data_IF_759229417668
#
_entry.id   IF_759229417668
#
_cell.length_a   1.000
_cell.length_b   1.000
_cell.length_c   1.000
_cell.angle_alpha   90.00
_cell.angle_beta   90.00
_cell.angle_gamma   90.00
#
_symmetry.space_group_name_H-M   'P 1'
#
loop_
_entity.id
_entity.type
_entity.pdbx_description
1 polymer ?
#
# COMPACT_ATOMS: atom_id res chain seq x y z
N UNK A 1 -4.14 5.16 12.41
CA UNK A 1 -4.77 5.67 11.87
C UNK A 1 -3.38 6.34 11.12
N UNK A 2 -2.54 6.95 10.79
CA UNK A 2 -1.18 7.52 10.13
C UNK A 2 -1.85 7.34 9.13
N UNK A 3 -1.16 5.60 8.87
CA UNK A 3 -0.66 4.89 7.62
C UNK A 3 -2.16 4.94 6.87
N UNK A 4 -3.64 4.69 7.53
CA UNK A 4 -5.20 4.78 6.85
C UNK A 4 -5.12 6.19 5.82
N UNK A 5 -4.35 7.28 6.30
CA UNK A 5 -4.79 8.61 6.09
C UNK A 5 -3.84 8.59 4.54
N UNK A 6 -2.22 8.02 5.33
CA UNK A 6 -1.57 8.12 4.14
C UNK A 6 -1.44 7.30 2.88
N UNK A 7 -2.29 6.05 2.81
CA UNK A 7 -2.69 4.99 1.68
C UNK A 7 -3.51 5.89 0.58
N UNK A 8 -4.32 6.96 0.81
CA UNK A 8 -5.10 7.37 -0.10
C UNK A 8 -4.78 8.66 -0.64
N UNK A 9 -4.05 9.60 0.04
CA UNK A 9 -3.55 10.74 -0.49
C UNK A 9 -2.30 10.52 -0.83
N UNK A 10 -1.54 9.19 -0.77
CA UNK A 10 0.06 9.27 -1.35
C UNK A 10 0.34 9.53 -2.95
N UNK A 11 -1.21 8.32 -3.40
CA UNK A 11 -0.91 8.18 -5.32
C UNK A 11 -1.54 9.31 -6.11
N UNK A 12 -1.95 10.55 -5.12
CA UNK A 12 -1.93 11.55 -5.59
C UNK A 12 -1.57 12.99 -5.92
N UNK A 13 -0.31 12.53 -5.58
CA UNK A 13 1.12 13.70 -5.87
C UNK A 13 1.27 13.16 -7.22
N UNK A 14 1.28 13.90 -7.86
CA UNK A 14 2.13 13.68 -9.16
C UNK A 14 3.25 12.78 -9.45
N UNK A 15 3.49 11.84 -10.33
CA UNK A 15 4.52 11.53 -10.90
C UNK A 15 5.87 12.08 -10.95
N UNK A 16 7.29 11.60 -10.41
CA UNK A 16 8.53 12.98 -10.33
C UNK A 16 8.33 13.78 -9.10
N UNK A 17 6.96 14.13 -8.23
CA UNK A 17 7.18 15.34 -7.00
C UNK A 17 7.66 14.42 -6.15
N UNK A 18 9.13 15.40 -5.95
CA UNK A 18 9.66 14.81 -4.84
C UNK A 18 10.24 15.86 -3.87
N UNK A 19 9.67 16.93 -3.76
CA UNK A 19 9.62 17.63 -2.70
C UNK A 19 9.18 16.91 -1.44
N UNK A 20 9.60 17.51 -0.16
CA UNK A 20 9.31 16.56 1.21
C UNK A 20 7.85 17.24 1.35
N UNK A 21 6.99 16.36 1.77
CA UNK A 21 5.55 16.94 2.29
C UNK A 21 5.19 15.99 3.78
N UNK A 22 5.13 16.94 4.77
CA UNK A 22 4.47 16.21 6.02
C UNK A 22 3.12 16.19 6.37
N UNK A 23 2.23 16.12 7.00
CA UNK A 23 1.15 16.09 7.48
C UNK A 23 0.67 15.45 8.64
N UNK A 24 0.32 16.22 9.55
CA UNK A 24 0.55 16.21 11.32
C UNK A 24 -1.30 16.35 11.30
N UNK A 25 -1.81 15.37 11.82
CA UNK A 25 -3.16 15.46 12.29
C UNK A 25 -3.22 15.18 13.96
N UNK A 26 -3.65 16.29 15.02
CA UNK A 26 -3.44 16.33 16.27
C UNK A 26 -5.08 16.33 16.63
N UNK A 27 -5.96 15.30 17.34
CA UNK A 27 -6.52 15.07 17.80
C UNK A 27 -6.95 15.99 19.17
N UNK A 28 -7.46 17.39 19.38
CA UNK A 28 -7.81 17.96 20.04
C UNK A 28 -9.12 18.12 20.93
N UNK A 29 -10.07 17.70 20.18
CA UNK A 29 -11.21 16.69 21.48
C UNK A 29 -11.99 16.08 20.50
N UNK A 30 -12.61 14.80 21.23
CA UNK A 30 -13.09 13.98 20.24
C UNK A 30 -15.03 13.50 21.11
N UNK A 31 -15.66 13.16 20.63
CA UNK A 31 -17.00 12.49 20.87
C UNK A 31 -16.52 10.91 21.00
N UNK A 32 -16.37 10.51 22.38
CA UNK A 32 -16.53 9.02 22.65
C UNK A 32 -17.04 8.06 21.92
N UNK A 33 -18.14 8.76 21.32
CA UNK A 33 -19.27 7.66 20.42
C UNK A 33 -18.48 7.69 18.84
N UNK A 34 -17.34 8.13 18.38
CA UNK A 34 -17.23 8.63 17.16
C UNK A 34 -15.56 8.39 16.84
N UNK A 35 -15.17 7.61 16.49
CA UNK A 35 -13.96 7.23 16.16
C UNK A 35 -12.97 8.77 15.16
N UNK A 36 -12.09 9.13 15.49
CA UNK A 36 -11.56 10.60 14.93
C UNK A 36 -10.40 9.93 13.35
N UNK A 37 -10.79 9.13 12.73
CA UNK A 37 -10.35 8.72 12.26
C UNK A 37 -10.34 9.05 10.39
N UNK A 38 -11.81 8.96 10.44
CA UNK A 38 -12.23 9.35 8.86
C UNK A 38 -12.36 10.99 9.02
N UNK A 39 -12.57 11.61 10.18
CA UNK A 39 -12.44 13.15 10.24
C UNK A 39 -10.94 13.45 9.99
N UNK A 40 -10.15 12.71 10.25
CA UNK A 40 -8.64 13.33 10.46
C UNK A 40 -8.43 13.03 9.07
N UNK A 41 -8.74 12.10 8.15
CA UNK A 41 -8.49 11.77 6.60
C UNK A 41 -8.95 13.07 5.79
N UNK A 42 -10.32 13.62 5.90
CA UNK A 42 -10.94 14.40 5.96
C UNK A 42 -10.14 15.50 5.82
N UNK A 43 -9.36 15.89 7.05
CA UNK A 43 -9.39 17.04 7.68
C UNK A 43 -7.99 17.60 6.80
N UNK A 44 -7.03 16.19 6.54
CA UNK A 44 -5.62 15.71 5.96
C UNK A 44 -5.62 15.80 4.80
N UNK A 45 -6.78 15.84 3.88
CA UNK A 45 -7.31 16.36 2.58
C UNK A 45 -7.44 17.28 2.32
N UNK A 46 -8.68 17.80 3.29
CA UNK A 46 -9.06 19.26 3.25
C UNK A 46 -7.61 20.30 3.35
N UNK A 47 -6.87 19.91 4.46
CA UNK A 47 -5.36 20.73 4.56
C UNK A 47 -4.51 20.65 3.32
N UNK A 48 -4.10 19.59 2.55
CA UNK A 48 -3.67 19.46 1.03
C UNK A 48 -4.14 20.18 -0.15
N UNK A 49 -5.65 20.35 -0.22
CA UNK A 49 -6.16 21.16 -1.11
C UNK A 49 -5.86 22.32 -0.65
N UNK A 50 -5.58 22.93 0.49
CA UNK A 50 -5.69 24.40 0.97
C UNK A 50 -4.19 25.32 0.69
N UNK A 51 -3.18 23.65 0.21
CA UNK A 51 -1.84 24.34 0.42
C UNK A 51 -1.34 25.10 -0.67
N UNK A 52 -1.82 24.74 -2.03
CA UNK A 52 -1.07 24.89 -3.43
C UNK A 52 -0.55 24.40 -3.62
N UNK A 53 0.12 23.27 -2.78
CA UNK A 53 1.11 21.92 -3.43
C UNK A 53 0.47 20.77 -4.69
N UNK A 54 0.58 20.73 -5.56
CA UNK A 54 0.41 19.89 -6.29
C UNK A 54 0.05 18.15 -6.12
N UNK A 55 -1.89 18.52 -5.84
CA UNK A 55 -2.47 17.36 -5.26
C UNK A 55 -3.90 17.06 -5.96
N UNK A 56 -3.91 16.18 -6.52
CA UNK A 56 -5.64 15.37 -7.54
C UNK A 56 -6.24 14.93 -6.58
N UNK A 57 -6.43 15.62 -5.42
CA UNK A 57 -7.19 15.33 -4.33
C UNK A 57 -8.88 15.73 -4.84
N UNK A 58 -9.71 15.95 -3.99
CA UNK A 58 -9.56 15.82 -2.83
C UNK A 58 -9.94 14.45 -2.34
N UNK A 59 -9.47 13.68 -1.24
CA UNK A 59 -9.96 12.25 -0.73
C UNK A 59 -11.16 12.33 0.70
N UNK A 60 -12.40 11.90 0.34
CA UNK A 60 -12.80 11.41 1.57
C UNK A 60 -12.99 9.50 1.97
N UNK A 61 -13.10 9.78 3.44
CA UNK A 61 -13.45 8.07 3.22
C UNK A 61 -14.74 8.04 4.91
N UNK A 62 -15.05 7.10 4.17
CA UNK A 62 -16.01 6.64 5.57
C UNK A 62 -15.48 5.11 6.15
N UNK A 63 -15.65 5.14 7.39
CA UNK A 63 -15.80 3.72 8.16
C UNK A 63 -17.57 3.33 8.43
N UNK A 64 -17.66 2.17 7.58
CA UNK A 64 -18.97 1.21 7.93
C UNK A 64 -18.87 -0.26 8.38
N UNK A 65 -19.98 -0.19 9.17
CA UNK A 65 -20.71 -1.42 9.59
C UNK A 65 -21.91 -1.80 9.44
N UNK A 66 -22.39 -3.10 9.79
CA UNK A 66 -23.49 -3.89 9.20
C UNK A 66 -24.03 -4.10 10.72
N UNK A 67 -25.42 -3.49 11.09
CA UNK A 67 -25.69 -3.82 12.28
C UNK A 67 -27.44 -4.24 11.90
N UNK A 68 -27.76 -5.30 12.42
CA UNK A 68 -28.88 -5.85 11.36
C UNK A 68 -28.98 -5.88 10.36
N UNK A 69 -28.28 -6.35 9.74
CA UNK A 69 -28.21 -6.37 7.77
C UNK A 69 -28.29 -4.87 7.30
N UNK A 70 -28.05 -3.74 7.85
CA UNK A 70 -28.18 -2.55 7.24
C UNK A 70 -26.64 -1.71 7.71
N UNK A 71 -26.05 -0.98 6.41
CA UNK A 71 -25.20 -0.93 6.65
C UNK A 71 -25.41 0.79 7.10
N UNK A 72 -23.95 1.09 8.24
CA UNK A 72 -24.52 2.21 8.91
C UNK A 72 -22.81 2.70 8.86
N UNK A 73 -22.49 3.86 8.77
CA UNK A 73 -21.28 5.00 9.26
C UNK A 73 -21.48 5.94 10.40
N UNK A 74 -20.34 5.98 11.18
CA UNK A 74 -19.98 6.76 12.38
C UNK A 74 -21.10 6.16 13.46
N UNK A 75 -20.31 4.42 13.87
CA UNK A 75 -21.15 3.76 14.62
C UNK A 75 -20.37 4.03 15.83
N UNK A 76 -21.67 4.02 17.31
CA UNK A 76 -21.47 4.23 18.40
C UNK A 76 -20.55 2.53 18.57
N UNK A 77 -19.80 3.24 20.08
CA UNK A 77 -19.64 1.32 20.57
C UNK A 77 -19.97 0.34 20.88
N UNK A 78 -21.92 0.53 21.21
CA UNK A 78 -22.42 -0.43 21.02
C UNK A 78 -22.80 -1.06 19.64
N UNK A 79 -23.12 -0.16 18.49
CA UNK A 79 -23.26 -0.60 17.15
C UNK A 79 -21.57 -1.26 16.65
N UNK A 80 -20.33 -0.68 17.00
CA UNK A 80 -19.32 -1.55 16.41
C UNK A 80 -19.43 -3.31 16.85
N UNK A 81 -19.66 -2.98 17.98
CA UNK A 81 -19.20 -4.59 18.66
C UNK A 81 -20.60 -5.58 17.55
N UNK A 82 -21.95 -4.90 17.75
CA UNK A 82 -22.99 -5.74 17.38
C UNK A 82 -22.57 -5.74 15.63
N UNK A 83 -21.93 -5.38 15.05
CA UNK A 83 -21.78 -5.02 13.73
C UNK A 83 -20.61 -6.65 13.35
N UNK A 84 -20.97 -6.83 12.54
CA UNK A 84 -20.04 -8.21 11.74
C UNK A 84 -19.37 -7.53 10.52
N UNK A 85 -19.30 -6.64 10.40
CA UNK A 85 -18.31 -5.92 9.06
C UNK A 85 -17.68 -4.64 9.91
N UNK A 86 -16.04 -4.56 10.19
CA UNK A 86 -15.96 -2.99 10.09
C UNK A 86 -14.71 -2.53 9.15
N UNK A 87 -14.97 -1.77 7.81
CA UNK A 87 -15.05 -1.65 6.47
C UNK A 87 -14.53 -0.07 6.89
N UNK A 88 -13.19 0.34 6.41
CA UNK A 88 -13.12 1.57 6.25
C UNK A 88 -13.16 1.88 4.39
N UNK A 89 -13.45 2.68 3.71
CA UNK A 89 -13.16 2.35 2.16
C UNK A 89 -12.94 4.06 2.31
N UNK A 90 -11.95 4.53 1.75
CA UNK A 90 -11.18 5.60 1.10
C UNK A 90 -11.21 6.35 -0.78
N UNK A 91 -11.61 7.33 -1.01
CA UNK A 91 -11.37 7.12 -2.64
C UNK A 91 -11.71 9.18 -3.15
N UNK A 92 -11.56 8.94 -4.47
CA UNK A 92 -12.06 10.32 -4.74
C UNK A 92 -13.49 9.94 -5.77
N UNK A 93 -13.58 11.38 -6.46
CA UNK A 93 -14.55 11.73 -7.20
C UNK A 93 -14.82 10.67 -8.33
N UNK A 94 -14.28 9.99 -8.45
CA UNK A 94 -14.28 9.12 -9.67
C UNK A 94 -14.03 7.78 -9.41
N UNK A 95 -13.61 7.31 -7.86
CA UNK A 95 -13.07 5.96 -7.23
C UNK A 95 -12.91 5.42 -6.41
N UNK A 96 -13.06 4.59 -5.43
CA UNK A 96 -12.21 3.93 -4.41
C UNK A 96 -10.68 3.79 -4.88
N UNK A 97 -9.79 4.17 -3.75
CA UNK A 97 -8.50 4.05 -3.85
C UNK A 97 -8.18 3.48 -2.70
N UNK A 98 -8.32 3.03 -1.64
CA UNK A 98 -8.10 2.48 -0.23
C UNK A 98 -9.21 2.05 0.18
N UNK A 99 -9.12 0.55 0.37
CA UNK A 99 -9.99 -0.01 1.26
C UNK A 99 -9.13 -0.96 2.47
N UNK A 100 -9.43 -1.21 3.60
CA UNK A 100 -9.11 -1.85 4.92
C UNK A 100 -10.63 -2.38 5.46
N UNK A 101 -10.67 -3.70 5.94
CA UNK A 101 -11.54 -4.50 6.60
C UNK A 101 -11.49 -5.74 7.23
N UNK A 102 -12.29 -5.71 8.34
CA UNK A 102 -12.33 -6.61 9.48
C UNK A 102 -13.53 -7.31 9.27
N UNK A 103 -13.71 -8.32 9.14
CA UNK A 103 -15.03 -8.98 9.13
C UNK A 103 -15.42 -10.71 9.41
N UNK A 104 -16.93 -10.82 10.17
CA UNK A 104 -16.79 -12.11 10.53
C UNK A 104 -17.58 -13.03 9.25
N UNK A 105 -16.97 -13.41 8.47
CA UNK A 105 -17.35 -14.33 7.46
C UNK A 105 -18.51 -13.53 6.42
N UNK A 106 -18.26 -12.14 6.24
CA UNK A 106 -19.17 -11.81 5.52
C UNK A 106 -19.24 -11.98 4.32
N UNK A 107 -20.19 -12.13 3.27
CA UNK A 107 -20.30 -12.44 1.89
C UNK A 107 -18.99 -11.48 0.94
N UNK A 108 -18.97 -12.00 -0.05
CA UNK A 108 -18.18 -10.81 -1.15
C UNK A 108 -19.37 -10.02 -1.67
N UNK A 109 -20.69 -10.00 -1.90
CA UNK A 109 -21.24 -9.45 -2.18
C UNK A 109 -21.79 -8.15 -1.18
N UNK A 110 -22.02 -8.96 -0.19
CA UNK A 110 -22.42 -7.89 1.06
C UNK A 110 -21.07 -7.06 1.10
N UNK A 111 -19.79 -7.17 0.91
CA UNK A 111 -18.80 -6.52 1.04
C UNK A 111 -18.76 -5.40 -0.17
N UNK A 112 -18.89 -5.97 -1.54
CA UNK A 112 -19.26 -4.98 -2.56
C UNK A 112 -20.41 -4.18 -2.22
N UNK A 113 -21.39 -4.55 -1.58
CA UNK A 113 -22.43 -3.80 -1.53
C UNK A 113 -21.84 -2.30 -0.73
N UNK A 114 -21.61 -3.05 0.17
CA UNK A 114 -20.98 -2.03 1.25
C UNK A 114 -19.78 -1.18 0.93
N UNK A 115 -19.07 -1.29 -0.41
CA UNK A 115 -18.07 -0.35 -0.46
C UNK A 115 -18.82 0.61 -1.88
N UNK A 116 -20.02 -0.12 -2.32
CA UNK A 116 -20.71 0.90 -3.14
C UNK A 116 -21.58 1.99 -2.74
N UNK A 117 -21.95 1.61 -1.54
CA UNK A 117 -22.82 2.56 -0.50
C UNK A 117 -22.02 3.65 0.42
N UNK A 118 -20.85 3.04 0.61
CA UNK A 118 -19.47 3.65 1.29
C UNK A 118 -19.61 5.10 0.37
N UNK A 119 -18.76 4.47 -1.64
CA UNK A 119 -18.78 5.44 -1.89
C UNK A 119 -19.47 6.44 -2.55
N UNK A 120 -21.13 6.24 -2.18
CA UNK A 120 -21.83 7.46 -2.84
C UNK A 120 -22.21 7.89 -1.14
N UNK A 121 -21.82 7.66 0.20
CA UNK A 121 -22.05 8.25 1.05
C UNK A 121 -21.54 9.55 1.96
N UNK A 122 -19.56 9.42 0.84
CA UNK A 122 -18.13 9.98 1.12
C UNK A 122 -18.68 11.18 0.26
N UNK A 123 -19.17 11.23 -1.14
CA UNK A 123 -18.97 12.19 -2.14
C UNK A 123 -19.56 13.83 -1.55
N UNK A 124 -20.50 13.83 -0.70
CA UNK A 124 -20.87 14.86 0.08
C UNK A 124 -19.29 15.92 0.76
N UNK A 125 -18.98 15.00 1.23
CA UNK A 125 -17.53 15.33 2.23
C UNK A 125 -15.87 15.82 0.36
N UNK A 126 -15.94 15.30 -0.41
CA UNK A 126 -15.72 15.85 -1.44
C UNK A 126 -16.01 17.23 -2.28
N UNK A 127 -17.57 16.99 -2.48
CA UNK A 127 -18.01 18.58 -2.88
C UNK A 127 -17.86 19.54 -2.27
N UNK A 128 -17.75 19.36 -0.48
CA UNK A 128 -17.54 20.47 0.40
C UNK A 128 -15.84 20.92 0.26
N UNK A 129 -15.14 19.51 0.18
CA UNK A 129 -13.99 20.47 0.09
C UNK A 129 -13.49 21.37 -1.14
N UNK A 130 -13.83 20.67 -2.53
CA UNK A 130 -14.27 21.88 -3.29
C UNK A 130 -14.49 22.67 -3.34
N UNK A 131 -15.71 23.11 -3.07
CA UNK A 131 -16.20 23.89 -2.71
C UNK A 131 -15.18 25.17 -1.78
N UNK A 132 -15.01 24.50 -0.62
CA UNK A 132 -14.09 25.16 0.56
C UNK A 132 -12.57 25.55 -0.18
N UNK A 133 -12.00 24.50 -1.05
CA UNK A 133 -10.65 25.22 -1.99
C UNK A 133 -10.39 26.12 -2.71
N UNK A 134 -11.90 26.37 -4.06
CA UNK A 134 -12.50 27.63 -3.98
C UNK A 134 -12.90 28.56 -4.44
N UNK A 135 -13.35 28.72 -2.71
CA UNK A 135 -13.58 29.84 -1.78
C UNK A 135 -12.32 30.82 -1.68
N UNK A 136 -11.49 29.68 -0.77
CA UNK A 136 -9.75 30.00 -0.67
C UNK A 136 -9.07 30.36 -1.78
N UNK A 137 -9.00 29.84 -3.18
CA UNK A 137 -8.25 30.02 -4.03
C UNK A 137 -6.90 29.90 -3.72
N UNK A 138 -6.07 28.84 -3.01
CA UNK A 138 -4.92 28.87 -2.27
C UNK A 138 -3.86 29.49 -3.69
N UNK A 139 -2.78 30.09 -3.66
CA UNK A 139 -2.07 30.44 -4.04
C UNK A 139 -0.86 29.03 -4.77
N UNK A 140 -0.92 28.62 -6.00
CA UNK A 140 -0.11 27.48 -6.49
C UNK A 140 0.94 27.91 -6.14
N UNK A 141 2.03 26.81 -5.61
CA UNK A 141 3.20 26.76 -5.19
C UNK A 141 3.63 26.25 -6.88
N UNK A 142 5.12 26.58 -7.14
CA UNK A 142 5.65 26.31 -8.03
C UNK A 142 6.57 24.68 -8.23
N UNK A 143 6.40 24.39 -8.41
CA UNK A 143 6.87 22.66 -8.50
C UNK A 143 7.71 22.42 -9.69
N UNK A 144 9.06 21.56 -9.62
CA UNK A 144 9.55 20.99 -11.35
C UNK A 144 8.92 19.66 -10.77
N UNK A 145 8.94 19.08 -11.84
CA UNK A 145 8.67 17.10 -11.73
C UNK A 145 9.71 16.87 -12.51
N UNK A 146 10.49 15.59 -12.02
CA UNK A 146 11.91 14.56 -12.24
C UNK A 146 11.34 14.11 -13.08
N UNK A 147 10.98 13.63 -14.53
CA UNK A 147 10.61 13.14 -14.97
C UNK A 147 11.38 12.17 -15.95
N UNK A 148 11.46 10.97 -15.87
CA UNK A 148 12.04 10.10 -17.28
C UNK A 148 12.52 10.93 -18.54
N UNK A 149 13.77 11.02 -18.59
CA UNK A 149 13.67 11.67 -20.03
C UNK A 149 13.75 10.68 -21.18
N UNK A 150 12.87 11.08 -21.79
CA UNK A 150 12.57 10.25 -23.39
C UNK A 150 13.42 9.86 -24.23
N UNK A 151 14.43 10.62 -24.25
CA UNK A 151 15.71 10.10 -25.72
C UNK A 151 16.09 8.69 -24.59
N UNK A 152 16.91 9.10 -23.15
CA UNK A 152 16.99 7.93 -21.99
C UNK A 152 16.06 7.08 -22.47
N UNK A 153 14.79 7.02 -21.99
CA UNK A 153 13.86 5.74 -22.13
C UNK A 153 13.56 5.14 -23.59
N UNK A 154 13.73 6.01 -24.47
CA UNK A 154 14.34 5.49 -26.09
C UNK A 154 15.87 4.44 -26.40
N UNK A 155 16.23 4.79 -26.40
CA UNK A 155 17.82 4.15 -26.06
C UNK A 155 17.50 2.53 -25.17
N UNK A 156 17.25 2.90 -23.58
CA UNK A 156 16.88 2.05 -23.10
C UNK A 156 16.26 1.02 -24.13
N UNK A 157 14.29 1.43 -24.19
CA UNK A 157 13.44 0.34 -24.90
C UNK A 157 14.44 -0.24 -26.44
N UNK A 158 15.19 0.46 -27.17
CA UNK A 158 15.62 -0.34 -28.11
C UNK A 158 16.73 -1.08 -27.58
N UNK A 159 17.68 -1.12 -26.56
CA UNK A 159 18.65 -2.13 -26.14
C UNK A 159 18.34 -3.40 -25.69
N UNK A 160 16.74 -2.90 -24.82
CA UNK A 160 16.38 -4.22 -24.06
C UNK A 160 15.09 -5.07 -24.86
N UNK A 161 14.83 -4.48 -26.62
CA UNK A 161 13.85 -4.96 -27.31
C UNK A 161 15.02 -6.75 -27.79
N UNK A 162 13.71 -7.36 -27.27
CA UNK A 162 14.33 -8.96 -27.98
C UNK A 162 14.82 -9.30 -26.41
N UNK A 163 15.41 -8.96 -25.40
CA UNK A 163 16.15 -9.07 -24.38
C UNK A 163 15.29 -9.50 -23.42
N UNK A 164 13.95 -9.10 -22.96
CA UNK A 164 12.83 -8.85 -22.11
C UNK A 164 11.75 -10.35 -22.32
N UNK A 165 10.57 -10.77 -22.05
CA UNK A 165 9.59 -11.51 -22.26
C UNK A 165 10.10 -12.55 -22.13
N UNK A 166 9.65 -13.91 -22.61
CA UNK A 166 9.92 -15.29 -21.93
C UNK A 166 11.15 -15.88 -21.83
N UNK A 167 12.54 -14.91 -22.06
CA UNK A 167 13.85 -14.62 -21.66
C UNK A 167 13.91 -14.93 -20.18
N UNK A 168 13.34 -13.55 -19.52
CA UNK A 168 13.12 -13.43 -18.20
C UNK A 168 12.26 -13.79 -17.35
N UNK A 169 11.38 -14.58 -17.67
CA UNK A 169 10.15 -15.27 -17.36
C UNK A 169 10.68 -17.04 -16.46
N UNK A 170 11.17 -16.25 -15.18
CA UNK A 170 10.98 -17.61 -14.61
C UNK A 170 11.13 -17.17 -12.62
N UNK A 171 11.13 -18.47 -12.33
CA UNK A 171 10.50 -18.34 -10.73
C UNK A 171 11.42 -17.24 -9.93
N UNK A 172 11.20 -16.85 -8.92
CA UNK A 172 12.03 -16.28 -8.22
C UNK A 172 12.94 -17.38 -7.13
N UNK A 173 14.48 -17.40 -7.12
CA UNK A 173 14.96 -16.10 -7.33
C UNK A 173 15.59 -15.97 -8.95
N UNK A 174 15.63 -17.14 -9.51
CA UNK A 174 16.32 -17.10 -10.59
C UNK A 174 16.17 -15.79 -11.52
N UNK A 175 14.71 -15.14 -11.55
CA UNK A 175 14.56 -14.34 -12.24
C UNK A 175 15.17 -13.02 -11.87
N UNK A 176 15.47 -12.56 -10.80
CA UNK A 176 15.74 -11.56 -9.85
C UNK A 176 17.39 -11.38 -10.58
N UNK A 177 17.77 -12.99 -10.42
CA UNK A 177 19.36 -12.46 -10.89
C UNK A 177 19.35 -12.73 -11.90
N UNK A 178 18.69 -13.01 -13.31
CA UNK A 178 18.83 -12.48 -14.34
C UNK A 178 18.73 -11.44 -14.95
N UNK A 179 17.99 -10.68 -14.09
CA UNK A 179 17.26 -9.53 -14.53
C UNK A 179 18.83 -8.47 -13.56
N UNK A 180 19.13 -8.79 -12.93
CA UNK A 180 20.29 -8.31 -11.93
C UNK A 180 21.39 -8.34 -13.02
N UNK A 181 21.68 -9.63 -13.22
CA UNK A 181 22.70 -9.35 -14.81
C UNK A 181 22.39 -8.82 -15.90
N UNK A 182 21.44 -8.90 -16.35
CA UNK A 182 20.84 -7.74 -17.56
C UNK A 182 21.17 -6.87 -17.28
N UNK A 183 20.57 -6.30 -15.77
CA UNK A 183 20.92 -4.71 -15.48
C UNK A 183 22.56 -4.40 -15.80
N UNK A 184 23.17 -5.36 -15.06
CA UNK A 184 24.57 -5.15 -15.08
C UNK A 184 25.10 -4.63 -16.75
N UNK A 185 24.94 -5.88 -17.53
CA UNK A 185 25.70 -5.66 -18.83
C UNK A 185 24.72 -4.69 -19.71
N UNK A 186 24.03 -4.06 -19.04
CA UNK A 186 22.98 -2.68 -19.92
C UNK A 186 24.09 -1.68 -19.43
N UNK A 187 24.46 -1.63 -18.44
CA UNK A 187 25.35 -0.69 -17.66
C UNK A 187 26.89 -0.46 -18.40
N UNK A 188 27.18 -1.41 -18.04
CA UNK A 188 28.74 -1.55 -19.00
C UNK A 188 28.26 -1.34 -20.35
N UNK A 189 27.65 -1.93 -20.89
CA UNK A 189 27.07 -1.34 -22.94
C UNK A 189 26.44 0.21 -22.80
N UNK A 190 25.93 0.95 -21.60
CA UNK A 190 25.85 2.15 -21.67
C UNK A 190 27.03 3.15 -21.50
N UNK A 191 28.20 2.72 -20.41
CA UNK A 191 29.13 3.41 -20.08
C UNK A 191 30.24 2.96 -21.46
N UNK A 192 30.14 1.71 -21.76
CA UNK A 192 30.54 1.67 -22.86
C UNK A 192 30.58 3.19 -24.19
N UNK A 193 29.31 3.27 -24.47
CA UNK A 193 28.88 3.84 -25.72
C UNK A 193 28.85 5.39 -25.18
N UNK A 194 28.57 6.07 -23.76
CA UNK A 194 28.27 7.55 -23.67
C UNK A 194 29.84 7.70 -23.11
N UNK A 195 30.67 6.69 -22.48
CA UNK A 195 32.33 6.89 -22.18
C UNK A 195 32.01 7.14 -20.62
N UNK A 196 33.24 6.46 -19.91
CA UNK A 196 33.64 6.60 -18.59
C UNK A 196 33.22 7.56 -17.37
N UNK A 197 33.48 8.68 -18.07
CA UNK A 197 33.53 10.38 -17.36
C UNK A 197 32.13 11.03 -17.17
N UNK A 198 31.03 10.97 -18.78
CA UNK A 198 29.64 11.07 -18.61
C UNK A 198 28.38 10.46 -18.13
N UNK A 199 28.64 9.03 -18.20
CA UNK A 199 27.62 8.04 -17.60
C UNK A 199 27.80 7.63 -16.37
N UNK A 200 28.74 7.84 -15.18
CA UNK A 200 28.15 8.06 -13.93
C UNK A 200 27.13 9.06 -13.21
N UNK A 201 27.21 9.92 -14.16
CA UNK A 201 26.14 11.52 -13.76
C UNK A 201 24.72 10.75 -14.47
N UNK A 202 24.33 10.26 -15.14
CA UNK A 202 23.09 9.89 -15.93
C UNK A 202 22.75 8.32 -15.40
N UNK A 203 23.53 7.41 -14.44
CA UNK A 203 23.59 6.46 -14.15
C UNK A 203 22.25 5.87 -13.59
N UNK A 204 21.91 6.55 -12.80
CA UNK A 204 20.89 6.72 -11.90
C UNK A 204 19.26 7.21 -12.93
N UNK A 205 18.89 8.15 -13.94
CA UNK A 205 17.92 7.80 -15.00
C UNK A 205 18.01 6.75 -16.00
N UNK A 206 19.26 6.19 -16.01
CA UNK A 206 19.26 4.78 -17.31
C UNK A 206 18.83 3.70 -16.35
N UNK A 207 19.11 4.06 -15.16
CA UNK A 207 18.28 2.69 -14.01
C UNK A 207 16.86 2.75 -13.90
N UNK A 208 16.59 4.08 -13.38
CA UNK A 208 15.02 4.08 -13.54
C UNK A 208 14.23 3.87 -15.06
N UNK A 209 14.77 3.99 -16.36
CA UNK A 209 14.48 3.68 -17.57
C UNK A 209 14.29 2.55 -17.95
N UNK A 210 15.54 1.43 -17.48
CA UNK A 210 15.40 0.23 -17.50
C UNK A 210 14.52 -0.42 -16.56
N UNK A 211 13.94 -0.08 -15.35
CA UNK A 211 13.37 -0.46 -14.57
C UNK A 211 11.85 0.16 -15.21
N UNK A 212 11.73 1.13 -15.80
CA UNK A 212 10.53 1.49 -16.43
C UNK A 212 9.90 0.34 -17.57
N UNK A 213 10.86 0.09 -18.26
CA UNK A 213 10.95 -0.93 -19.43
C UNK A 213 10.38 -2.17 -18.91
N UNK A 214 11.22 -2.85 -17.95
CA UNK A 214 10.99 -4.19 -17.33
C UNK A 214 9.46 -4.57 -17.00
N UNK A 215 8.82 -3.19 -16.30
CA UNK A 215 7.58 -2.85 -15.62
C UNK A 215 6.48 -2.48 -16.74
N UNK A 216 6.74 -2.37 -18.03
CA UNK A 216 6.29 -1.75 -19.66
C UNK A 216 5.98 -3.67 -19.98
N UNK A 217 7.09 -4.46 -20.10
CA UNK A 217 6.87 -5.56 -20.51
C UNK A 217 6.29 -6.56 -19.48
N UNK A 218 6.79 -6.67 -18.09
CA UNK A 218 5.58 -7.16 -17.07
C UNK A 218 4.34 -7.32 -17.88
N UNK A 219 4.01 -5.81 -17.59
CA UNK A 219 2.60 -5.44 -17.86
C UNK A 219 1.89 -5.99 -19.33
N UNK A 220 2.56 -5.52 -20.07
CA UNK A 220 2.64 -6.16 -21.70
C UNK A 220 2.51 -7.95 -21.58
N UNK A 221 3.13 -8.56 -21.01
CA UNK A 221 2.98 -10.15 -21.27
C UNK A 221 1.47 -10.47 -20.04
N UNK A 222 1.63 -9.96 -18.79
CA UNK A 222 -0.10 -10.21 -18.27
C UNK A 222 -1.18 -9.84 -19.06
N UNK A 223 -0.99 -8.39 -19.74
CA UNK A 223 -2.22 -7.95 -20.34
C UNK A 223 -2.47 -9.05 -21.61
N UNK A 224 -1.42 -9.45 -22.63
CA UNK A 224 -1.21 -9.51 -23.85
C UNK A 224 -1.57 -11.24 -23.73
N UNK A 225 -0.63 -11.61 -23.28
CA UNK A 225 0.00 -12.89 -23.44
C UNK A 225 -0.88 -14.29 -22.06
N UNK A 226 -1.74 -13.30 -21.04
CA UNK A 226 -2.11 -14.42 -20.03
C UNK A 226 -1.04 -14.69 -18.87
N UNK A 227 0.13 -14.24 -19.18
CA UNK A 227 1.07 -15.07 -18.55
C UNK A 227 2.00 -13.59 -17.05
N UNK A 228 1.99 -14.40 -16.36
CA UNK A 228 2.68 -13.49 -15.04
C UNK A 228 4.30 -14.11 -15.02
N UNK A 229 5.05 -12.97 -14.43
CA UNK A 229 6.67 -12.80 -14.32
C UNK A 229 6.96 -14.10 -14.25
N UNK A 230 6.97 -14.74 -13.10
CA UNK A 230 6.69 -16.41 -12.98
C UNK A 230 6.63 -17.63 -13.91
N UNK A 231 5.78 -17.12 -14.75
CA UNK A 231 5.35 -18.24 -15.86
C UNK A 231 3.78 -18.62 -15.45
N UNK A 232 3.03 -18.55 -14.01
CA UNK A 232 2.32 -19.19 -13.66
C UNK A 232 0.93 -18.15 -14.43
N UNK A 233 -0.36 -18.88 -14.46
CA UNK A 233 -1.60 -18.47 -14.98
C UNK A 233 -1.80 -17.18 -13.79
N UNK A 234 -2.86 -16.61 -14.26
CA UNK A 234 -3.83 -15.38 -13.24
C UNK A 234 -4.37 -16.37 -12.24
N UNK A 235 -5.05 -17.24 -12.28
CA UNK A 235 -5.56 -18.07 -11.80
C UNK A 235 -5.20 -19.17 -10.49
N UNK A 236 -3.51 -19.81 -10.94
CA UNK A 236 -2.73 -20.56 -10.79
C UNK A 236 -1.84 -19.79 -9.66
N UNK A 237 -2.11 -20.63 -7.94
CA UNK A 237 -1.26 -20.59 -6.84
C UNK A 237 0.24 -21.09 -6.68
N UNK A 238 1.21 -20.21 -5.92
CA UNK A 238 2.02 -20.70 -6.00
C UNK A 238 2.19 -22.23 -4.84
N UNK A 239 3.29 -23.03 -5.08
CA UNK A 239 3.08 -24.60 -4.06
C UNK A 239 2.87 -23.77 -2.91
N UNK A 240 2.39 -25.00 -1.89
CA UNK A 240 1.96 -24.64 -0.65
C UNK A 240 2.50 -25.73 0.42
N UNK A 241 3.40 -25.40 1.27
CA UNK A 241 3.68 -26.49 2.07
C UNK A 241 3.46 -25.76 3.70
N UNK A 242 3.12 -26.63 4.51
CA UNK A 242 2.41 -26.12 5.88
C UNK A 242 3.62 -26.96 6.77
N UNK A 243 3.87 -26.82 8.17
CA UNK A 243 4.45 -27.68 8.81
C UNK A 243 3.95 -26.77 10.17
N UNK A 244 3.35 -28.30 11.70
CA UNK A 244 3.41 -27.86 12.42
C UNK A 244 3.84 -28.50 13.82
N UNK A 245 4.36 -27.99 15.37
CA UNK A 245 4.96 -28.33 15.84
C UNK A 245 6.52 -28.44 16.05
N UNK A 246 7.10 -27.28 14.98
CA UNK A 246 8.33 -26.95 14.15
C UNK A 246 9.54 -26.97 15.62
N UNK A 247 9.00 -25.84 16.54
CA UNK A 247 9.59 -25.55 17.59
C UNK A 247 9.43 -26.75 19.14
N UNK A 248 10.42 -26.78 20.03
CA UNK A 248 9.66 -28.05 20.73
C UNK A 248 9.46 -27.72 22.21
N UNK A 249 9.96 -26.34 22.67
CA UNK A 249 9.21 -25.52 23.79
C UNK A 249 8.22 -24.75 23.33
N UNK A 250 7.82 -24.05 22.53
CA UNK A 250 6.57 -23.07 22.02
C UNK A 250 5.19 -24.18 22.51
N UNK A 251 3.78 -23.10 22.74
CA UNK A 251 3.34 -23.86 23.36
C UNK A 251 2.21 -24.39 21.83
N UNK A 252 2.74 -23.73 20.52
CA UNK A 252 2.19 -23.37 19.14
C UNK A 252 2.85 -23.21 17.90
N UNK A 253 3.92 -23.95 17.19
CA UNK A 253 4.12 -23.12 16.47
C UNK A 253 4.42 -23.62 14.96
N UNK A 254 4.70 -23.20 13.79
CA UNK A 254 3.92 -23.31 12.28
C UNK A 254 4.99 -22.80 11.58
N UNK A 255 5.13 -23.53 10.19
CA UNK A 255 5.77 -23.07 9.08
C UNK A 255 4.91 -23.15 8.55
N UNK A 256 4.24 -21.84 7.54
CA UNK A 256 3.70 -21.73 6.51
C UNK A 256 4.90 -20.82 5.52
N UNK A 257 4.28 -22.19 4.05
CA UNK A 257 4.91 -21.25 3.02
C UNK A 257 4.61 -21.37 1.60
N UNK A 258 4.49 -20.32 0.93
CA UNK A 258 3.39 -20.18 -0.38
C UNK A 258 4.81 -19.85 -1.90
N UNK A 259 5.42 -20.67 -2.10
CA UNK A 259 6.38 -20.36 -3.00
C UNK A 259 7.42 -19.96 -2.42
N UNK A 260 7.93 -18.85 -2.23
CA UNK A 260 8.95 -18.26 -1.72
C UNK A 260 9.16 -17.16 -0.56
N UNK A 261 7.42 -16.83 -0.47
CA UNK A 261 7.17 -16.19 1.32
C UNK A 261 6.69 -17.45 1.99
N UNK A 262 7.64 -17.40 3.07
CA UNK A 262 7.49 -18.18 4.48
C UNK A 262 7.38 -17.26 5.41
N UNK A 263 6.13 -17.75 6.01
CA UNK A 263 5.84 -17.46 7.37
C UNK A 263 5.99 -18.28 8.38
N UNK A 264 6.76 -17.74 9.98
CA UNK A 264 7.13 -19.07 10.82
C UNK A 264 6.20 -18.07 12.25
N UNK A 265 4.99 -18.66 12.38
CA UNK A 265 4.46 -18.58 13.53
C UNK A 265 4.75 -19.00 15.14
N UNK A 266 4.47 -18.35 15.99
CA UNK A 266 4.51 -19.18 17.23
C UNK A 266 3.10 -18.18 18.06
N UNK A 267 2.66 -19.11 18.68
CA UNK A 267 1.58 -19.16 19.38
C UNK A 267 2.05 -19.49 21.13
N UNK A 268 1.86 -18.22 21.80
CA UNK A 268 1.75 -18.61 23.12
C UNK A 268 0.79 -18.31 23.78
N UNK A 269 0.18 -19.44 24.63
CA UNK A 269 -0.84 -18.97 25.64
C UNK A 269 -0.47 -18.65 27.03
N UNK A 270 -0.82 -17.38 27.52
CA UNK A 270 -0.39 -17.05 29.03
C UNK A 270 -2.05 -16.89 29.78
N UNK A 271 -1.86 -16.56 31.17
CA UNK A 271 -2.84 -16.37 32.10
C UNK A 271 -3.58 -15.00 31.62
N UNK A 272 -5.16 -14.67 32.13
CA UNK A 272 -5.41 -13.29 31.88
C UNK A 272 -4.81 -12.68 32.33
N UNK A 273 -4.05 -12.51 33.35
CA UNK A 273 -3.24 -11.44 34.04
C UNK A 273 -2.34 -10.93 33.19
N UNK A 274 -1.76 -11.77 31.75
CA UNK A 274 -1.28 -11.18 30.97
C UNK A 274 -1.96 -10.35 29.66
N UNK A 275 -3.16 -9.75 29.96
CA UNK A 275 -4.14 -9.06 29.14
C UNK A 275 -3.04 -8.06 28.78
N UNK A 276 -3.05 -7.60 27.40
CA UNK A 276 -2.89 -6.20 27.30
C UNK A 276 -3.42 -5.17 27.63
N UNK A 277 -2.77 -4.07 28.62
CA UNK A 277 -3.97 -3.09 28.84
C UNK A 277 -3.96 -2.14 27.65
N UNK A 278 -4.62 -1.96 27.17
CA UNK A 278 -4.60 -0.68 25.72
C UNK A 278 -5.94 0.55 26.55
N UNK A 279 -4.83 1.61 26.52
CA UNK A 279 -5.10 3.02 26.81
C UNK A 279 -5.10 3.46 25.65
N UNK A 280 -6.19 4.21 24.99
CA UNK A 280 -6.63 4.93 24.04
C UNK A 280 -7.65 6.07 24.19
N UNK A 281 -7.39 7.18 23.62
CA UNK A 281 -8.66 7.78 23.37
C UNK A 281 -10.24 7.55 23.30
N UNK A 282 -10.20 6.09 22.46
CA UNK A 282 -11.65 5.45 22.36
C UNK A 282 -12.03 4.90 23.25
N UNK A 283 -11.07 4.45 24.26
CA UNK A 283 -11.20 2.75 25.03
C UNK A 283 -9.85 3.08 26.26
N UNK A 284 -10.56 3.11 27.62
CA UNK A 284 -10.23 3.67 28.65
C UNK A 284 -10.19 1.98 29.56
N UNK A 285 -8.67 1.66 30.11
CA UNK A 285 -8.82 0.09 30.30
C UNK A 285 -9.29 -0.59 29.64
N UNK A 286 -8.39 -0.69 28.59
CA UNK A 286 -9.51 -1.82 27.43
C UNK A 286 -8.42 -2.92 27.36
N UNK A 287 -8.88 -4.35 27.81
CA UNK A 287 -8.29 -5.64 27.63
C UNK A 287 -8.09 -6.23 26.55
N UNK A 288 -6.63 -6.68 25.73
CA UNK A 288 -6.94 -7.02 24.83
C UNK A 288 -6.47 -8.62 25.40
N UNK A 289 -6.78 -9.61 24.95
CA UNK A 289 -6.74 -10.64 24.67
C UNK A 289 -5.83 -11.52 24.15
N UNK A 290 -6.23 -11.00 22.58
CA UNK A 290 -5.34 -11.49 21.48
C UNK A 290 -4.32 -10.60 21.51
N UNK A 291 -3.49 -10.95 21.04
CA UNK A 291 -1.93 -10.06 20.31
C UNK A 291 -1.63 -10.88 19.40
N UNK A 292 -1.35 -10.29 18.41
CA UNK A 292 -0.73 -10.54 17.04
C UNK A 292 0.58 -9.40 16.80
N UNK A 293 1.98 -10.07 16.36
CA UNK A 293 2.95 -9.32 16.18
C UNK A 293 3.47 -10.11 14.99
N UNK A 294 3.96 -8.91 13.98
CA UNK A 294 4.73 -9.38 13.31
C UNK A 294 5.49 -8.54 13.07
N UNK A 295 6.76 -9.51 12.24
CA UNK A 295 7.80 -8.64 12.60
C UNK A 295 8.78 -9.32 11.22
N UNK A 296 9.30 -8.30 10.11
CA UNK A 296 9.96 -8.57 9.06
C UNK A 296 11.33 -8.15 9.34
N UNK A 297 12.54 -8.97 9.55
CA UNK A 297 13.95 -8.46 9.51
C UNK A 297 14.22 -8.65 8.09
N UNK A 298 15.51 -7.83 7.96
CA UNK A 298 15.70 -7.76 6.61
C UNK A 298 16.44 -8.69 5.46
N UNK A 299 16.89 -10.03 6.35
CA UNK A 299 17.04 -11.43 5.66
C UNK A 299 15.77 -11.89 5.12
N UNK A 300 14.57 -11.37 5.70
CA UNK A 300 13.81 -12.04 5.01
C UNK A 300 13.89 -11.47 3.08
N UNK A 301 14.62 -10.18 3.33
CA UNK A 301 14.23 -10.14 1.66
C UNK A 301 16.12 -10.17 1.13
N UNK A 302 17.03 -10.83 1.89
CA UNK A 302 18.27 -10.84 1.61
C UNK A 302 18.94 -9.84 2.00
N UNK A 303 18.60 -8.59 2.74
CA UNK A 303 19.61 -7.60 2.60
C UNK A 303 19.69 -7.67 4.52
N UNK A 304 20.87 -6.49 4.65
CA UNK A 304 21.79 -6.06 5.38
C UNK A 304 20.67 -4.49 6.03
N UNK A 305 20.02 -4.78 7.16
CA UNK A 305 19.17 -3.70 7.70
C UNK A 305 19.07 -3.79 9.52
N UNK A 306 19.47 -2.32 9.76
CA UNK A 306 19.24 -2.70 11.20
C UNK A 306 18.05 -3.33 12.17
N UNK A 307 18.16 -3.72 12.89
CA UNK A 307 17.54 -4.51 13.80
C UNK A 307 16.55 -3.32 14.73
N UNK A 308 15.44 -3.01 14.08
CA UNK A 308 14.81 -1.72 14.87
C UNK A 308 13.64 -2.33 15.76
N UNK A 309 13.17 -1.54 16.75
CA UNK A 309 11.80 -1.92 16.63
C UNK A 309 10.54 -1.55 15.65
N UNK A 310 9.36 -2.73 15.42
CA UNK A 310 8.35 -2.42 14.90
C UNK A 310 7.94 -0.99 14.84
#
# INVERSE_FOLDING_TARGET
>A
IGRLIDRPIRPLFPKGYRQEVQVVSSVLSMDPNFRPDMVAMIAASSALMLTGTPFDGPVAGLRVGRVKGEFKAFLNAEEREASDLDLVVAGIESGITMVEAGANEVSEDDLVAAMDWAFKAFQPAITLQRELAEKIAPAAQEYELVLPNEDIQKAVDEWVKGKLGDKLRRAYPERNEMVNELRWTFHEAMTEKLGAEEYPALKDEYDEAFTMALHKDVRRGIVEDGVRPDGRKLDEIRELSSEVGLLPRTHGSSLFTRGVTQGMNIVTLAPLSFAQIVDTMEVTDGERRYMHHYNAPGYTVGEVRRLGSP
#
